data_IF_451353264780
#
_entry.id   IF_451353264780
#
_cell.length_a   1.000
_cell.length_b   1.000
_cell.length_c   1.000
_cell.angle_alpha   90.00
_cell.angle_beta   90.00
_cell.angle_gamma   90.00
#
_symmetry.space_group_name_H-M   'P 1'
#
loop_
_entity.id
_entity.type
_entity.pdbx_description
1 polymer ?
#
# COMPACT_ATOMS: atom_id res chain seq x y z
N UNK A 1 -3.39 -6.37 -29.47
CA UNK A 1 -4.24 -6.09 -28.29
C UNK A 1 -4.36 -7.19 -27.25
N UNK A 2 -3.57 -7.15 -26.56
CA UNK A 2 -3.94 -7.95 -25.11
C UNK A 2 -5.36 -7.90 -24.68
N UNK A 3 -5.87 -8.80 -24.27
CA UNK A 3 -7.10 -9.20 -23.84
C UNK A 3 -6.65 -9.13 -22.58
N UNK A 4 -7.42 -8.02 -21.90
CA UNK A 4 -7.83 -7.38 -20.58
C UNK A 4 -8.13 -8.86 -19.72
N UNK A 5 -7.47 -9.58 -19.00
CA UNK A 5 -7.31 -10.51 -18.03
C UNK A 5 -8.84 -9.94 -17.02
N UNK A 6 -10.12 -10.93 -17.70
CA UNK A 6 -11.53 -10.69 -16.26
C UNK A 6 -10.78 -11.26 -15.36
N UNK A 7 -11.28 -10.97 -13.88
CA UNK A 7 -11.00 -12.13 -12.72
C UNK A 7 -11.95 -13.04 -13.23
N UNK A 8 -11.69 -14.35 -13.15
CA UNK A 8 -12.45 -15.62 -12.89
C UNK A 8 -13.38 -15.22 -11.95
N UNK A 9 -14.81 -15.85 -12.18
CA UNK A 9 -15.47 -15.82 -10.92
C UNK A 9 -15.14 -16.55 -10.02
N UNK A 10 -15.26 -17.90 -10.15
CA UNK A 10 -14.92 -18.75 -9.44
C UNK A 10 -13.60 -18.26 -8.26
N UNK A 11 -12.63 -17.51 -9.11
CA UNK A 11 -11.37 -17.32 -8.17
C UNK A 11 -11.27 -16.14 -7.04
N UNK A 12 -12.48 -15.37 -7.65
CA UNK A 12 -13.42 -14.19 -6.90
C UNK A 12 -13.64 -14.61 -5.82
N UNK A 13 -14.84 -15.67 -5.83
CA UNK A 13 -15.53 -16.71 -5.20
C UNK A 13 -14.25 -17.21 -3.70
N UNK A 14 -13.53 -17.55 -3.95
CA UNK A 14 -12.38 -18.30 -3.23
C UNK A 14 -11.91 -17.50 -2.46
N UNK A 15 -11.68 -15.71 -2.76
CA UNK A 15 -10.54 -14.96 -2.65
C UNK A 15 -11.41 -14.09 -1.50
N UNK A 16 -12.94 -13.60 -2.43
CA UNK A 16 -13.68 -13.03 -1.25
C UNK A 16 -14.68 -14.09 -0.43
N UNK A 17 -13.96 -15.23 -0.44
CA UNK A 17 -15.40 -15.69 0.97
C UNK A 17 -14.98 -15.77 2.36
N UNK A 18 -15.66 -15.38 3.45
CA UNK A 18 -15.97 -14.69 4.69
C UNK A 18 -14.58 -15.44 5.85
N UNK A 19 -14.36 -16.93 5.50
CA UNK A 19 -13.35 -17.73 6.24
C UNK A 19 -11.84 -17.36 5.80
N UNK A 20 -11.61 -16.70 4.11
CA UNK A 20 -9.89 -17.01 4.35
C UNK A 20 -8.82 -16.11 5.61
N UNK A 21 -8.07 -16.87 5.81
CA UNK A 21 -7.41 -16.11 6.87
C UNK A 21 -6.80 -14.69 6.21
N UNK A 22 -6.92 -14.18 7.84
CA UNK A 22 -6.60 -12.43 7.16
C UNK A 22 -5.30 -12.34 7.10
N UNK A 23 -4.85 -11.64 5.62
CA UNK A 23 -3.61 -11.51 5.45
C UNK A 23 -3.17 -10.02 6.12
N UNK A 24 -1.72 -10.08 7.22
CA UNK A 24 -1.93 -8.92 8.11
C UNK A 24 -1.92 -7.25 6.96
N UNK A 25 -1.58 -7.55 5.86
CA UNK A 25 -1.58 -6.49 4.71
C UNK A 25 -3.14 -5.85 4.76
N UNK A 26 -4.12 -6.69 5.02
CA UNK A 26 -5.78 -6.36 4.24
C UNK A 26 -6.17 -6.01 5.87
N UNK A 27 -5.63 -6.70 6.65
CA UNK A 27 -5.92 -6.09 7.93
C UNK A 27 -5.66 -4.89 8.58
N UNK A 28 -4.24 -4.16 7.99
CA UNK A 28 -3.73 -2.78 8.29
C UNK A 28 -4.45 -1.74 7.02
N UNK A 29 -4.82 -2.03 5.96
CA UNK A 29 -6.26 -1.68 4.63
C UNK A 29 -6.95 -1.62 5.27
N UNK A 30 -7.83 -2.33 6.05
CA UNK A 30 -9.08 -2.52 6.92
C UNK A 30 -8.75 -1.06 7.70
N UNK A 31 -7.63 -1.01 8.41
CA UNK A 31 -8.09 0.02 9.38
C UNK A 31 -7.60 1.10 8.47
N UNK A 32 -6.67 1.35 8.00
CA UNK A 32 -6.48 2.86 7.43
C UNK A 32 -7.92 3.51 6.70
N UNK A 33 -8.72 2.43 5.59
CA UNK A 33 -10.05 2.85 5.11
C UNK A 33 -10.88 3.11 6.06
N UNK A 34 -10.48 2.58 7.52
CA UNK A 34 -11.79 2.86 8.59
C UNK A 34 -11.94 4.24 9.06
N UNK A 35 -10.11 4.60 9.41
CA UNK A 35 -9.70 5.52 10.06
C UNK A 35 -10.80 6.71 9.65
N UNK A 36 -10.84 7.55 11.29
CA UNK A 36 -11.86 8.75 11.20
C UNK A 36 -13.38 8.57 11.05
N UNK A 37 -13.58 7.57 10.44
CA UNK A 37 -14.91 7.35 10.15
C UNK A 37 -15.80 6.39 11.51
N UNK A 38 -17.10 6.21 11.50
CA UNK A 38 -18.31 5.85 12.32
C UNK A 38 -18.12 4.77 12.37
N UNK A 39 -18.31 3.92 13.24
CA UNK A 39 -18.41 2.81 13.14
C UNK A 39 -19.97 1.50 12.50
N UNK A 40 -20.39 2.47 11.92
CA UNK A 40 -21.18 1.75 10.72
C UNK A 40 -20.67 1.26 9.81
N UNK A 41 -19.62 0.78 9.12
CA UNK A 41 -19.40 0.88 8.03
C UNK A 41 -20.59 0.40 6.97
N UNK A 42 -20.27 0.93 5.77
CA UNK A 42 -21.93 -0.02 4.91
C UNK A 42 -21.09 -0.96 4.37
N UNK A 43 -21.99 -2.10 3.37
CA UNK A 43 -21.65 -2.69 2.72
C UNK A 43 -20.59 -2.41 1.51
N UNK A 44 -20.82 -1.39 1.64
CA UNK A 44 -19.80 -0.85 0.14
C UNK A 44 -18.16 -0.36 0.84
N UNK A 45 -18.58 0.08 2.10
CA UNK A 45 -16.91 0.34 3.07
C UNK A 45 -16.43 -0.98 2.95
N UNK A 46 -17.02 -1.96 3.31
CA UNK A 46 -16.60 -3.73 3.68
C UNK A 46 -16.09 -3.78 2.08
N UNK A 47 -16.89 -3.79 1.40
CA UNK A 47 -16.27 -4.73 -0.28
C UNK A 47 -15.18 -3.37 0.02
N UNK A 48 -15.24 -2.26 -0.37
CA UNK A 48 -14.03 -1.24 -0.44
C UNK A 48 -12.89 -1.66 -0.07
N UNK A 49 -12.70 -2.49 1.09
CA UNK A 49 -11.82 -2.54 2.34
C UNK A 49 -11.13 -3.66 1.94
N UNK A 50 -12.02 -4.76 1.54
CA UNK A 50 -11.76 -6.13 0.72
C UNK A 50 -10.94 -5.82 -0.13
N UNK A 51 -11.70 -5.42 -1.26
CA UNK A 51 -11.13 -5.29 -2.55
C UNK A 51 -9.43 -4.47 -2.47
N UNK A 52 -9.41 -3.31 -1.35
CA UNK A 52 -7.98 -2.93 -1.75
C UNK A 52 -7.30 -3.67 -0.94
N UNK A 53 -7.37 -4.68 0.34
CA UNK A 53 -7.16 -5.72 0.51
C UNK A 53 -6.20 -6.45 -0.44
N UNK A 54 -7.11 -7.10 -1.46
CA UNK A 54 -6.53 -7.97 -2.31
C UNK A 54 -5.84 -7.37 -3.65
N UNK A 55 -6.01 -6.15 -3.83
CA UNK A 55 -5.05 -5.39 -4.74
C UNK A 55 -3.74 -4.79 -4.41
N UNK A 56 -3.69 -4.62 -2.88
CA UNK A 56 -2.49 -5.08 -2.09
C UNK A 56 -1.66 -5.50 -2.06
N UNK A 57 -2.07 -7.10 -1.55
CA UNK A 57 -1.09 -7.98 -2.04
C UNK A 57 -0.92 -8.65 -2.85
N UNK A 58 -1.12 -8.05 -4.34
CA UNK A 58 -1.29 -8.24 -5.62
C UNK A 58 -2.01 -9.87 -6.20
N UNK A 59 -3.29 -10.33 -5.75
CA UNK A 59 -3.77 -10.86 -5.49
C UNK A 59 -4.99 -10.85 -6.88
N UNK A 60 -5.66 -9.19 -6.90
CA UNK A 60 -6.20 -8.72 -7.62
C UNK A 60 -5.06 -7.82 -9.00
N UNK A 61 -4.38 -8.13 -10.36
CA UNK A 61 -3.48 -7.36 -10.47
C UNK A 61 -3.81 -6.49 -11.07
N UNK A 62 -2.19 -5.24 -11.38
CA UNK A 62 -2.91 -3.96 -12.07
C UNK A 62 -3.21 -4.22 -13.45
N UNK A 63 -3.93 -3.22 -13.79
CA UNK A 63 -4.42 -3.70 -15.19
C UNK A 63 -5.44 -4.47 -15.40
N UNK A 64 -5.81 -4.94 -14.19
CA UNK A 64 -7.28 -5.89 -13.85
C UNK A 64 -8.51 -5.15 -14.11
N UNK A 65 -9.42 -5.88 -15.00
CA UNK A 65 -10.46 -5.02 -14.72
C UNK A 65 -11.78 -5.55 -13.97
N UNK A 66 -12.08 -4.63 -12.80
CA UNK A 66 -13.12 -5.27 -11.92
C UNK A 66 -15.14 -4.72 -12.64
N UNK A 67 -15.52 -5.78 -12.90
CA UNK A 67 -16.60 -5.47 -12.98
C UNK A 67 -17.55 -5.83 -12.09
N UNK A 68 -18.83 -4.93 -12.15
CA UNK A 68 -19.64 -4.53 -11.20
C UNK A 68 -20.76 -5.93 -10.57
N UNK A 69 -20.90 -6.37 -11.60
CA UNK A 69 -21.98 -7.46 -12.19
C UNK A 69 -20.99 -8.92 -11.46
N UNK A 70 -19.80 -9.42 -11.66
CA UNK A 70 -18.95 -10.43 -11.31
C UNK A 70 -19.19 -10.52 -9.77
N UNK A 71 -18.73 -8.92 -8.80
CA UNK A 71 -18.70 -8.99 -7.66
C UNK A 71 -19.80 -8.74 -6.96
N UNK A 72 -20.98 -8.54 -7.57
CA UNK A 72 -22.46 -8.28 -6.95
C UNK A 72 -22.62 -9.71 -7.15
N UNK A 73 -22.68 -10.30 -7.74
CA UNK A 73 -22.59 -12.18 -7.73
C UNK A 73 -22.39 -13.19 -6.85
N UNK A 74 -20.85 -12.77 -6.72
CA UNK A 74 -19.71 -13.55 -5.89
C UNK A 74 -20.13 -13.27 -4.54
N UNK A 75 -20.70 -12.08 -3.82
CA UNK A 75 -20.79 -11.51 -2.73
C UNK A 75 -22.61 -11.64 -2.42
N UNK A 76 -22.87 -12.01 -3.51
CA UNK A 76 -24.66 -12.35 -2.97
C UNK A 76 -25.85 -10.54 -2.43
N UNK A 77 -24.74 -9.40 -3.46
CA UNK A 77 -25.18 -8.24 -2.61
C UNK A 77 -25.90 -7.65 -4.15
N UNK A 78 -27.03 -6.61 -4.16
CA UNK A 78 -27.09 -5.68 -5.39
C UNK A 78 -25.62 -5.05 -6.18
N UNK A 79 -26.17 -4.54 -7.03
CA UNK A 79 -24.79 -3.51 -7.43
C UNK A 79 -24.62 -2.16 -7.22
N UNK A 80 -25.62 -1.41 -6.60
CA UNK A 80 -25.42 -0.38 -5.76
C UNK A 80 -24.32 -0.13 -4.88
N UNK A 81 -24.13 -1.13 -3.73
CA UNK A 81 -23.14 -1.04 -3.04
C UNK A 81 -21.76 -1.44 -3.61
N UNK A 82 -21.72 -2.02 -4.41
CA UNK A 82 -20.36 -2.45 -5.22
C UNK A 82 -19.95 -0.92 -6.02
N UNK A 83 -21.08 -0.89 -6.49
CA UNK A 83 -20.30 0.63 -7.16
C UNK A 83 -20.14 1.63 -6.22
N UNK A 84 -20.67 2.14 -5.60
CA UNK A 84 -19.89 3.08 -4.26
C UNK A 84 -18.61 2.27 -3.99
N UNK A 85 -18.57 1.05 -3.48
CA UNK A 85 -17.04 0.20 -3.66
C UNK A 85 -15.75 1.11 -4.34
N UNK A 86 -16.21 0.46 -5.69
CA UNK A 86 -15.79 1.02 -6.79
C UNK A 86 -15.27 2.18 -6.49
N UNK A 87 -16.43 3.77 -6.41
CA UNK A 87 -15.66 4.88 -5.98
C UNK A 87 -15.01 5.55 -5.06
N UNK A 88 -15.03 4.37 -3.59
CA UNK A 88 -13.93 4.50 -2.68
C UNK A 88 -12.96 4.39 -3.27
N UNK A 89 -12.49 3.47 -3.96
CA UNK A 89 -11.01 2.83 -4.35
C UNK A 89 -11.28 3.82 -5.48
N UNK A 90 -11.67 4.43 -6.48
CA UNK A 90 -10.97 5.50 -7.11
C UNK A 90 -10.75 6.73 -6.42
N UNK A 91 -11.77 7.44 -5.47
CA UNK A 91 -10.87 8.14 -4.63
C UNK A 91 -9.33 7.79 -3.99
N UNK A 92 -9.22 6.55 -3.75
CA UNK A 92 -7.59 6.33 -2.56
C UNK A 92 -6.49 6.26 -4.25
N UNK A 93 -7.19 5.86 -5.66
CA UNK A 93 -6.33 5.89 -6.85
C UNK A 93 -6.07 4.46 -6.98
N UNK A 94 -6.56 3.68 -6.28
CA UNK A 94 -6.57 2.42 -6.40
C UNK A 94 -7.04 1.45 -7.45
N UNK A 95 -7.81 2.36 -8.36
CA UNK A 95 -8.86 2.28 -9.56
C UNK A 95 -8.84 3.27 -10.18
N UNK A 96 -9.33 3.11 -11.44
CA UNK A 96 -9.83 4.15 -12.26
C UNK A 96 -10.50 3.89 -13.05
N UNK A 97 -11.86 4.76 -13.92
CA UNK A 97 -12.93 4.58 -14.56
C UNK A 97 -12.11 4.25 -15.64
N UNK A 98 -12.18 3.88 -16.87
CA UNK A 98 -12.41 4.17 -18.19
C UNK A 98 -13.24 4.08 -18.97
N UNK A 99 -13.58 4.81 -20.27
CA UNK A 99 -14.77 5.25 -20.68
C UNK A 99 -15.21 3.17 -21.69
N UNK A 100 -15.98 3.07 -21.46
CA UNK A 100 -16.07 1.57 -22.31
C UNK A 100 -15.52 0.25 -22.29
N UNK A 101 -14.78 0.66 -20.69
CA UNK A 101 -13.98 -0.19 -19.68
C UNK A 101 -14.26 -0.81 -18.84
N UNK A 102 -14.83 0.21 -17.75
CA UNK A 102 -15.36 0.46 -16.67
C UNK A 102 -14.19 0.72 -15.77
N UNK A 103 -14.49 0.12 -14.20
CA UNK A 103 -13.34 0.18 -13.31
C UNK A 103 -11.99 -0.83 -13.34
N UNK A 104 -11.20 -0.53 -13.80
CA UNK A 104 -9.67 -1.26 -13.92
C UNK A 104 -8.89 -0.64 -12.54
N UNK A 105 -7.94 -1.77 -12.07
CA UNK A 105 -6.54 -1.19 -11.28
C UNK A 105 -5.46 -0.71 -11.83
N UNK A 106 -5.80 0.20 -11.04
CA UNK A 106 -4.27 1.04 -11.74
C UNK A 106 -3.32 0.94 -11.95
N UNK A 107 -2.76 1.07 -12.71
CA UNK A 107 -0.84 0.43 -13.15
C UNK A 107 -0.01 2.11 -13.34
N UNK A 108 0.52 2.30 -12.52
CA UNK A 108 1.35 3.03 -12.52
C UNK A 108 2.65 3.42 -13.54
N UNK A 109 3.82 3.56 -13.81
CA UNK A 109 4.81 3.47 -14.44
C UNK A 109 5.83 3.62 -13.58
N UNK A 110 7.29 3.41 -13.90
CA UNK A 110 8.34 4.05 -13.15
C UNK A 110 8.73 5.57 -12.67
N UNK A 111 7.81 6.51 -13.61
CA UNK A 111 7.98 7.88 -13.71
C UNK A 111 6.81 8.33 -12.26
N UNK A 112 5.52 7.33 -12.52
CA UNK A 112 4.38 8.20 -11.80
C UNK A 112 4.85 7.47 -10.03
N UNK A 113 5.27 6.54 -9.96
CA UNK A 113 6.31 6.26 -8.50
C UNK A 113 7.30 7.33 -8.11
N UNK A 114 8.05 7.40 -9.15
CA UNK A 114 9.13 8.52 -8.41
C UNK A 114 8.16 9.92 -8.02
N UNK A 115 7.95 9.95 -8.95
CA UNK A 115 6.82 11.75 -8.90
C UNK A 115 5.62 11.72 -7.25
N UNK A 116 4.92 10.42 -7.31
CA UNK A 116 4.54 10.32 -5.83
C UNK A 116 5.70 9.99 -4.92
N UNK A 117 6.66 9.82 -4.46
CA UNK A 117 7.70 9.26 -3.52
C UNK A 117 8.60 10.71 -3.67
N UNK A 118 8.59 11.80 -4.84
CA UNK A 118 9.17 13.31 -4.60
C UNK A 118 8.00 13.87 -3.10
N UNK A 119 6.51 13.88 -3.64
CA UNK A 119 5.52 14.51 -2.87
C UNK A 119 5.82 13.71 -1.65
N UNK A 120 5.75 12.42 -1.65
CA UNK A 120 5.80 11.73 -0.44
C UNK A 120 7.52 11.92 0.29
N UNK A 121 8.07 12.22 -0.30
CA UNK A 121 9.55 12.83 0.87
C UNK A 121 9.21 14.39 1.69
N UNK A 122 8.64 14.96 0.70
CA UNK A 122 8.82 16.53 1.20
C UNK A 122 7.50 16.56 1.95
N UNK A 123 6.33 15.53 1.93
CA UNK A 123 5.46 15.34 3.30
C UNK A 123 6.21 15.00 4.45
N UNK A 124 7.21 14.07 4.26
CA UNK A 124 7.14 13.24 5.45
C UNK A 124 8.43 14.39 6.28
N UNK A 125 9.31 15.43 5.56
CA UNK A 125 9.95 16.25 6.16
C UNK A 125 9.53 17.78 6.73
N UNK A 126 7.87 17.64 5.96
CA UNK A 126 6.90 19.09 6.99
C UNK A 126 6.68 17.79 8.04
N UNK A 127 6.29 17.06 8.19
CA UNK A 127 5.45 15.92 9.55
C UNK A 127 6.38 15.79 10.68
N UNK A 128 7.79 15.69 10.36
CA UNK A 128 8.60 15.27 11.14
C UNK A 128 9.46 16.13 11.41
N UNK A 129 9.86 17.36 11.12
CA UNK A 129 9.94 18.70 11.49
C UNK A 129 8.65 19.47 12.70
N UNK A 130 7.87 18.95 12.00
CA UNK A 130 7.01 19.40 12.79
C UNK A 130 6.48 18.82 14.40
N UNK A 131 6.71 17.73 14.29
CA UNK A 131 6.50 16.42 15.18
C UNK A 131 7.90 16.66 16.18
N UNK A 132 9.05 16.77 15.75
CA UNK A 132 10.17 17.28 16.52
C UNK A 132 10.19 18.41 16.99
N UNK A 133 9.23 19.66 16.58
CA UNK A 133 9.58 20.80 17.25
C UNK A 133 8.51 20.90 18.12
N UNK A 134 7.08 20.19 18.17
CA UNK A 134 5.68 20.52 18.99
C UNK A 134 5.21 18.63 19.83
N UNK A 135 6.23 17.66 19.37
CA UNK A 135 5.61 16.86 19.75
C UNK A 135 6.29 15.42 19.89
N UNK A 136 7.71 15.88 20.25
CA UNK A 136 9.23 14.62 20.48
C UNK A 136 8.54 13.90 21.09
N UNK A 137 8.21 13.89 22.00
CA UNK A 137 7.74 13.17 22.93
C UNK A 137 6.79 11.86 22.65
N UNK A 138 5.51 12.70 21.85
CA UNK A 138 5.16 11.48 21.57
C UNK A 138 5.34 10.53 20.22
N UNK A 139 6.06 11.03 19.64
CA UNK A 139 7.02 10.37 18.79
C UNK A 139 7.83 9.45 19.16
N UNK A 140 8.58 9.46 20.42
CA UNK A 140 9.66 8.79 20.93
C UNK A 140 8.69 7.77 21.35
N UNK A 141 7.57 8.07 22.25
CA UNK A 141 6.59 7.34 22.43
C UNK A 141 5.99 6.05 21.15
N UNK A 142 5.49 6.45 20.31
CA UNK A 142 5.59 5.83 19.06
C UNK A 142 6.35 4.72 18.61
N UNK A 143 7.69 5.39 18.87
CA UNK A 143 8.76 4.58 18.35
C UNK A 143 9.30 3.05 19.44
N UNK A 144 9.18 3.62 20.96
CA UNK A 144 8.74 3.08 21.19
C UNK A 144 8.02 1.43 21.57
N UNK A 145 6.91 1.83 21.14
CA UNK A 145 5.43 0.84 20.81
C UNK A 145 5.82 0.16 19.28
N UNK A 146 6.40 0.91 18.46
CA UNK A 146 6.52 0.37 16.59
C UNK A 146 8.09 -0.79 17.11
N UNK A 147 9.06 -0.30 17.47
CA UNK A 147 10.49 -0.89 17.03
C UNK A 147 10.24 -2.75 17.70
N UNK A 148 9.52 -3.28 18.64
CA UNK A 148 9.43 -4.27 19.03
C UNK A 148 8.57 -5.09 18.28
N UNK A 149 7.85 -4.23 17.57
CA UNK A 149 7.00 -4.62 16.39
C UNK A 149 7.52 -5.40 14.85
N UNK A 150 8.15 -3.72 14.93
CA UNK A 150 8.90 -4.12 13.79
C UNK A 150 10.06 -5.25 13.53
N UNK A 151 10.98 -5.71 14.62
CA UNK A 151 11.91 -6.70 15.14
C UNK A 151 10.88 -8.30 14.97
N UNK A 152 9.91 -8.11 15.52
CA UNK A 152 9.30 -9.49 15.67
C UNK A 152 8.25 -9.69 14.11
N UNK A 153 7.81 -8.33 13.43
CA UNK A 153 7.17 -9.18 12.42
C UNK A 153 8.52 -9.35 10.84
N UNK A 154 9.41 -8.81 11.03
CA UNK A 154 11.17 -8.81 10.25
C UNK A 154 11.24 -10.84 10.07
N UNK A 155 11.16 -11.13 11.78
CA UNK A 155 11.16 -12.69 11.51
C UNK A 155 9.87 -13.71 11.15
N UNK A 156 8.94 -12.41 10.72
CA UNK A 156 6.80 -13.42 10.91
C UNK A 156 7.38 -13.57 9.04
N UNK A 157 6.96 -12.79 8.65
CA UNK A 157 6.88 -12.46 7.18
C UNK A 157 6.92 -11.02 6.45
N UNK A 158 7.22 -10.85 5.18
CA UNK A 158 6.83 -9.68 4.37
C UNK A 158 5.94 -9.19 5.04
N UNK A 159 4.42 -9.47 4.55
CA UNK A 159 3.38 -9.06 5.09
C UNK A 159 3.52 -8.35 6.26
N UNK A 160 3.50 -9.02 6.86
CA UNK A 160 3.67 -9.17 8.43
C UNK A 160 4.82 -7.28 8.65
N UNK A 161 5.77 -7.57 8.27
CA UNK A 161 6.49 -6.49 8.05
C UNK A 161 6.31 -5.26 7.81
N UNK A 162 5.12 -4.92 6.44
CA UNK A 162 4.84 -4.35 5.27
C UNK A 162 3.62 -3.22 6.29
N UNK A 163 2.85 -4.26 7.11
CA UNK A 163 1.92 -4.28 7.79
C UNK A 163 2.23 -3.10 9.04
N UNK A 164 3.21 -3.68 9.75
CA UNK A 164 3.79 -2.67 10.82
C UNK A 164 4.15 -1.86 10.20
N UNK A 165 5.08 -1.65 9.18
CA UNK A 165 5.82 0.10 8.27
C UNK A 165 4.27 0.51 8.00
N UNK A 166 3.35 -0.17 7.19
CA UNK A 166 2.20 0.84 6.87
C UNK A 166 1.36 1.83 8.10
N UNK A 167 0.95 1.02 9.33
CA UNK A 167 0.67 1.23 10.53
C UNK A 167 1.52 2.33 10.87
N UNK A 168 2.82 2.38 11.36
CA UNK A 168 3.50 3.28 12.19
C UNK A 168 3.50 4.25 11.05
N UNK A 169 3.63 4.70 9.99
CA UNK A 169 3.11 5.56 9.04
C UNK A 169 2.30 6.13 9.43
N UNK A 170 1.16 5.71 9.46
CA UNK A 170 -0.04 6.29 9.31
C UNK A 170 -0.06 6.91 11.00
N UNK A 171 0.00 6.22 11.86
CA UNK A 171 0.43 6.60 13.18
C UNK A 171 1.05 7.90 13.55
N UNK A 172 2.13 8.25 13.18
CA UNK A 172 3.17 9.50 13.15
C UNK A 172 2.27 10.20 12.32
N UNK A 173 1.62 10.42 11.35
CA UNK A 173 0.61 11.20 10.02
C UNK A 173 -0.03 11.83 11.11
N UNK A 174 -0.69 10.59 11.96
CA UNK A 174 -1.89 11.08 12.92
C UNK A 174 -1.82 11.96 14.16
N UNK A 175 -0.25 12.40 13.92
CA UNK A 175 0.41 12.91 15.34
C UNK A 175 0.38 14.37 14.63
N UNK A 176 0.41 14.96 13.39
CA UNK A 176 0.44 15.60 12.93
C UNK A 176 -0.31 16.64 13.68
N UNK A 177 -0.25 17.80 13.96
CA UNK A 177 -1.36 19.54 14.19
C UNK A 177 -1.76 19.45 12.91
N UNK A 178 -1.10 19.41 11.59
CA UNK A 178 -1.85 19.97 10.18
C UNK A 178 -2.32 18.88 9.46
N UNK A 179 -4.06 18.33 9.77
CA UNK A 179 -4.34 17.45 9.35
C UNK A 179 -4.28 16.91 7.79
N UNK A 180 -4.19 17.99 7.44
CA UNK A 180 -3.73 18.23 5.89
C UNK A 180 -2.62 17.27 5.16
N UNK A 181 -1.51 17.58 6.13
CA UNK A 181 -0.30 16.64 5.69
C UNK A 181 -0.59 15.51 5.92
N UNK A 182 -1.38 15.04 7.00
CA UNK A 182 -1.63 13.60 7.69
C UNK A 182 -2.91 13.06 6.69
N UNK A 183 -3.45 13.57 6.06
CA UNK A 183 -4.26 12.80 4.91
C UNK A 183 -3.90 12.68 3.75
N UNK A 184 -2.93 13.12 3.40
CA UNK A 184 -2.56 13.34 1.78
C UNK A 184 -1.33 12.09 2.52
N UNK A 185 -0.49 11.94 3.37
CA UNK A 185 0.50 11.34 3.59
C UNK A 185 -0.30 9.52 3.62
N UNK A 186 -1.34 9.62 4.31
CA UNK A 186 -2.05 8.44 4.55
C UNK A 186 -2.87 7.79 3.05
N UNK A 187 -3.41 9.11 2.27
CA UNK A 187 -3.72 8.39 1.07
C UNK A 187 -2.48 7.98 -0.28
N UNK A 188 -1.60 8.74 0.25
CA UNK A 188 -0.57 8.72 -0.38
C UNK A 188 0.01 7.32 -0.22
N UNK A 189 0.50 6.75 0.97
CA UNK A 189 0.81 5.67 1.86
C UNK A 189 -0.15 4.51 1.40
N UNK A 190 -0.87 4.57 1.08
CA UNK A 190 -2.15 3.47 0.51
C UNK A 190 -1.27 2.91 -1.12
N UNK A 191 -1.56 3.89 -1.44
CA UNK A 191 -1.61 3.88 -3.12
C UNK A 191 0.30 3.07 -3.30
N UNK A 192 1.14 3.75 -2.60
CA UNK A 192 2.72 2.88 -2.88
C UNK A 192 2.37 1.56 -2.19
N UNK A 193 1.88 1.27 -1.06
CA UNK A 193 2.03 0.04 -0.20
C UNK A 193 2.13 -1.25 -1.12
N UNK A 194 1.48 -1.64 -2.13
CA UNK A 194 1.68 -2.64 -2.94
C UNK A 194 3.11 -2.65 -3.44
N UNK A 195 3.72 -1.07 -3.90
CA UNK A 195 5.01 -1.28 -4.46
C UNK A 195 6.34 -1.71 -3.31
N UNK A 196 5.91 -0.92 -2.27
CA UNK A 196 6.80 -0.85 -1.01
C UNK A 196 6.74 -2.61 -0.89
N UNK A 197 5.47 -3.45 -1.13
CA UNK A 197 6.08 -4.95 -0.36
C UNK A 197 6.38 -5.87 -1.81
N UNK A 198 6.43 -5.05 -3.16
CA UNK A 198 7.10 -5.72 -4.18
C UNK A 198 8.63 -5.63 -3.99
N UNK A 199 9.02 -3.98 -3.35
CA UNK A 199 9.96 -3.95 -3.43
C UNK A 199 11.29 -4.78 -2.05
N UNK A 200 10.05 -4.74 -0.86
CA UNK A 200 10.69 -5.49 -0.08
C UNK A 200 11.19 -7.15 -0.18
N UNK A 201 9.62 -7.57 -1.13
CA UNK A 201 9.89 -8.99 -1.05
C UNK A 201 11.11 -9.26 -2.88
N UNK A 202 11.61 -8.52 -3.33
CA UNK A 202 12.39 -8.45 -4.42
C UNK A 202 14.09 -9.09 -3.71
N UNK A 203 14.66 -8.86 -2.42
CA UNK A 203 16.10 -8.90 -2.80
C UNK A 203 16.28 -9.81 -1.07
N UNK A 204 17.19 -10.89 -0.73
CA UNK A 204 17.26 -11.06 0.37
C UNK A 204 18.06 -10.28 1.58
N UNK A 205 17.87 -9.84 2.57
CA UNK A 205 18.17 -8.28 3.67
C UNK A 205 17.38 -7.31 3.24
N UNK A 206 16.40 -7.26 2.11
CA UNK A 206 15.54 -6.08 1.92
C UNK A 206 14.81 -5.67 3.14
N UNK A 207 14.33 -6.40 4.70
CA UNK A 207 13.65 -6.33 5.46
C UNK A 207 14.69 -5.61 6.54
N UNK A 208 16.30 -6.20 7.05
CA UNK A 208 16.89 -6.50 7.78
C UNK A 208 17.26 -4.77 7.71
N UNK A 209 17.95 -4.38 6.32
CA UNK A 209 18.04 -2.72 5.73
C UNK A 209 17.44 -2.30 6.05
N UNK A 210 15.89 -2.26 5.56
CA UNK A 210 14.50 -1.31 6.10
C UNK A 210 14.36 -1.59 7.28
N UNK A 211 14.78 -2.19 8.77
CA UNK A 211 14.59 -2.19 9.85
C UNK A 211 15.98 -1.33 10.86
N UNK A 212 16.97 -1.47 10.21
CA UNK A 212 17.95 -0.98 10.64
C UNK A 212 18.13 0.72 10.46
N UNK A 213 17.47 0.98 9.29
CA UNK A 213 16.68 2.45 9.05
C UNK A 213 16.10 2.81 9.85
N UNK A 214 14.80 2.21 10.17
CA UNK A 214 13.64 2.30 11.40
C UNK A 214 14.54 2.68 12.56
N UNK A 215 15.55 1.70 13.49
CA UNK A 215 16.10 1.82 14.32
C UNK A 215 17.12 3.02 14.49
N UNK A 216 17.63 3.59 13.19
CA UNK A 216 18.27 4.73 13.24
C UNK A 216 17.59 6.49 13.48
N UNK A 217 16.44 5.76 12.82
CA UNK A 217 15.18 7.30 12.76
C UNK A 217 15.15 7.21 14.49
N UNK A 218 14.69 5.91 15.04
CA UNK A 218 14.52 5.80 16.47
C UNK A 218 15.50 6.64 17.40
N UNK A 219 16.69 6.22 16.77
CA UNK A 219 17.66 7.31 17.84
C UNK A 219 18.02 8.53 17.34
N UNK A 220 17.18 8.90 16.35
CA UNK A 220 18.17 10.48 15.93
C UNK A 220 16.65 11.03 16.56
N UNK A 221 15.32 10.73 17.00
CA UNK A 221 14.60 11.35 17.34
C UNK A 221 14.65 11.22 19.45
N UNK A 222 15.29 10.40 19.70
CA UNK A 222 15.68 10.69 21.06
C UNK A 222 16.89 10.98 21.52
N UNK A 223 17.78 11.19 20.75
CA UNK A 223 18.79 12.51 20.52
C UNK A 223 18.01 13.90 20.28
N UNK A 224 16.97 14.06 20.03
CA UNK A 224 16.24 15.24 19.74
C UNK A 224 17.04 16.40 18.54
N UNK A 225 17.53 15.34 17.95
CA UNK A 225 18.38 16.10 16.81
C UNK A 225 17.61 15.90 15.43
N UNK A 226 16.79 16.91 14.96
CA UNK A 226 16.01 17.23 13.84
C UNK A 226 16.82 16.85 12.38
N UNK A 227 17.93 17.54 12.02
CA UNK A 227 18.65 17.11 11.15
C UNK A 227 18.98 15.52 10.72
N UNK A 228 19.21 14.68 11.54
CA UNK A 228 19.43 13.63 11.75
C UNK A 228 17.99 12.76 11.32
N UNK A 229 17.00 13.23 12.26
CA UNK A 229 16.01 12.54 11.76
C UNK A 229 15.63 12.81 10.50
N UNK A 230 16.14 13.81 9.88
CA UNK A 230 15.18 14.68 8.56
C UNK A 230 16.10 13.68 7.39
N UNK A 231 17.51 13.60 7.27
CA UNK A 231 18.28 12.64 6.84
C UNK A 231 17.81 11.61 6.56
N UNK A 232 17.70 10.96 7.74
CA UNK A 232 17.24 9.01 8.06
C UNK A 232 16.11 8.85 7.51
N UNK A 233 15.18 9.85 7.03
CA UNK A 233 13.75 10.03 6.60
C UNK A 233 14.01 9.62 5.38
N UNK A 234 15.05 10.93 4.67
CA UNK A 234 15.17 10.68 3.50
C UNK A 234 15.72 9.85 2.49
N UNK A 235 16.74 9.63 3.66
CA UNK A 235 17.80 8.10 3.02
C UNK A 235 16.43 6.64 2.95
N UNK A 236 15.53 6.49 3.90
CA UNK A 236 14.79 5.98 4.01
C UNK A 236 13.30 5.67 2.70
N UNK A 237 13.14 7.03 3.03
CA UNK A 237 12.15 7.30 1.32
C UNK A 237 12.60 6.57 0.53
N UNK A 238 13.98 7.54 -0.22
CA UNK A 238 14.69 7.56 -1.18
C UNK A 238 14.92 5.31 -1.65
N UNK A 239 15.11 4.91 -0.35
CA UNK A 239 15.47 3.35 -0.16
C UNK A 239 14.17 2.67 -0.77
N UNK A 240 13.06 3.18 -0.19
CA UNK A 240 11.66 2.97 -0.71
C UNK A 240 11.58 2.73 -1.99
N UNK A 241 11.49 3.92 -2.50
CA UNK A 241 11.73 4.55 -3.74
C UNK A 241 12.04 3.53 -4.85
N UNK A 242 13.44 3.10 -4.39
CA UNK A 242 14.77 2.60 -5.50
C UNK A 242 14.07 1.31 -5.53
N UNK A 243 13.42 0.67 -4.70
CA UNK A 243 13.26 -0.70 -4.40
C UNK A 243 12.06 -0.90 -4.88
N UNK A 244 10.85 -0.06 -4.88
CA UNK A 244 9.68 -0.29 -5.29
C UNK A 244 9.57 -0.04 -7.03
N UNK A 245 10.30 1.07 -7.39
CA UNK A 245 10.68 0.92 -8.89
C UNK A 245 11.55 0.13 -9.74
N UNK A 246 12.09 -0.31 -8.78
CA UNK A 246 12.78 -1.59 -9.56
C UNK A 246 12.38 -3.06 -9.70
N UNK A 247 11.81 -3.19 -8.77
CA UNK A 247 10.94 -4.47 -8.55
C UNK A 247 9.26 -4.22 -9.67
N UNK A 248 8.88 -3.03 -10.10
CA UNK A 248 8.04 -2.81 -10.69
C UNK A 248 8.93 -2.92 -12.12
N UNK A 249 9.67 -2.39 -13.45
CA UNK A 249 11.01 -2.50 -14.13
C UNK A 249 11.13 -3.87 -13.83
N UNK A 250 11.44 -4.89 -13.20
CA UNK A 250 11.52 -6.24 -13.18
C UNK A 250 10.02 -7.08 -13.35
N UNK A 251 9.09 -6.83 -13.12
CA UNK A 251 7.60 -7.45 -13.31
C UNK A 251 7.65 -7.37 -14.72
N UNK A 252 7.82 -5.85 -15.21
CA UNK A 252 7.62 -5.78 -16.86
C UNK A 252 8.11 -6.50 -17.28
N UNK A 253 9.67 -6.64 -17.30
CA UNK A 253 10.63 -7.70 -17.88
C UNK A 253 10.16 -9.03 -18.11
N UNK A 254 9.74 -9.61 -17.01
CA UNK A 254 8.96 -10.90 -16.91
C UNK A 254 7.90 -11.09 -17.89
N UNK A 255 7.02 -9.92 -17.77
CA UNK A 255 5.37 -10.24 -18.39
C UNK A 255 5.86 -9.96 -19.93
N UNK A 256 6.80 -9.58 -20.86
CA UNK A 256 7.04 -9.40 -22.05
C UNK A 256 7.77 -10.44 -22.23
N UNK A 257 8.90 -11.15 -21.50
CA UNK A 257 9.62 -12.89 -22.06
C UNK A 257 8.53 -13.74 -21.74
N UNK A 258 7.55 -13.89 -21.77
CA UNK A 258 6.44 -14.85 -21.46
C UNK A 258 5.55 -14.91 -22.49
N UNK A 259 5.45 -13.53 -23.12
CA UNK A 259 4.40 -13.67 -24.78
C UNK A 259 5.43 -13.67 -25.84
N UNK A 260 6.50 -13.73 -25.75
CA UNK A 260 7.41 -14.25 -26.88
C UNK A 260 7.87 -15.61 -27.08
N UNK A 261 7.98 -16.59 -25.88
CA UNK A 261 7.82 -17.84 -26.21
C UNK A 261 7.28 -18.66 -26.46
N UNK A 262 5.90 -18.30 -26.93
CA UNK A 262 4.66 -19.18 -27.25
C UNK A 262 4.80 -19.13 -28.78
N UNK A 263 5.42 -18.09 -29.86
CA UNK A 263 5.48 -18.34 -30.76
C UNK A 263 6.13 -19.31 -31.92
N UNK A 264 7.18 -20.19 -31.36
CA UNK A 264 7.86 -20.84 -32.11
C UNK A 264 7.82 -22.55 -31.95
N UNK A 265 6.83 -22.81 -31.58
CA UNK A 265 6.69 -24.67 -32.12
C UNK A 265 5.00 -24.50 -32.42
N UNK A 266 5.08 -24.63 -33.62
CA UNK A 266 4.33 -25.17 -34.67
C UNK A 266 4.59 -24.88 -36.10
N UNK A 267 5.73 -25.70 -36.61
CA UNK A 267 5.93 -25.83 -37.81
C UNK A 267 6.27 -26.87 -38.04
#
# INVERSE_FOLDING_TARGET
>A
MGRLKTTNTPELQSLLAPQTPQNPVTLAVEQALMHGRDWSASVADQIAVRLAGLITIDVIHAGQRLLEKDISDVLAVSRAPVREALRILERERLIEFRPRRGAIVTEPNAQDLRDIYVVRDALFEILLRQLMEERADALEALFEQFIPQFSKAAEESVDAYISVTFLANMAMADLSSNRLVGEVLNSISLRVLRYVRLGLASHPGSLENSFKTWRALQRAVIKRDIEAVLQTAHKRIGNSRDAAVRALSSGIQKGKGGAAGRSAVSA
#
